data_IF_909914436381
#
_entry.id   IF_909914436381
#
_cell.length_a   1.000
_cell.length_b   1.000
_cell.length_c   1.000
_cell.angle_alpha   90.00
_cell.angle_beta   90.00
_cell.angle_gamma   90.00
#
_symmetry.space_group_name_H-M   'P 1'
#
loop_
_entity.id
_entity.type
_entity.pdbx_description
1 polymer ?
#
# COMPACT_ATOMS: atom_id res chain seq x y z
N UNK A 1 0.16 23.95 -9.83
CA UNK A 1 -0.80 23.37 -8.60
C UNK A 1 -0.39 21.90 -9.46
N UNK A 2 -0.19 20.75 -7.82
CA UNK A 2 -0.56 19.42 -8.76
C UNK A 2 -1.40 19.06 -8.24
N UNK A 3 -2.20 18.17 -9.36
CA UNK A 3 -3.74 17.90 -9.63
C UNK A 3 -3.48 16.49 -8.29
N UNK A 4 -4.94 16.46 -7.95
CA UNK A 4 -5.20 15.04 -6.55
C UNK A 4 -4.44 14.09 -7.31
N UNK A 5 -4.93 13.51 -8.52
CA UNK A 5 -4.11 12.59 -9.21
C UNK A 5 -2.47 12.69 -9.28
N UNK A 6 -1.76 13.33 -9.59
CA UNK A 6 -0.19 13.47 -9.87
C UNK A 6 -0.12 13.50 -8.23
N UNK A 7 -0.70 13.78 -6.91
CA UNK A 7 -0.29 13.89 -5.59
C UNK A 7 -0.88 12.19 -5.25
N UNK A 8 -1.34 11.51 -5.41
CA UNK A 8 -1.76 10.38 -5.16
C UNK A 8 -0.53 9.37 -6.00
N UNK A 9 -0.59 9.87 -7.65
CA UNK A 9 0.63 8.76 -7.98
C UNK A 9 2.31 9.06 -7.70
N UNK A 10 2.60 10.35 -6.73
CA UNK A 10 3.60 10.63 -6.29
C UNK A 10 4.20 9.80 -5.48
N UNK A 11 2.73 9.54 -4.32
CA UNK A 11 2.84 9.06 -2.97
C UNK A 11 2.69 7.14 -3.45
N UNK A 12 2.80 6.95 -4.33
CA UNK A 12 2.49 5.78 -4.76
C UNK A 12 4.21 5.31 -5.23
N UNK A 13 4.47 6.10 -6.14
CA UNK A 13 5.88 6.06 -6.77
C UNK A 13 6.91 6.52 -5.96
N UNK A 14 6.82 7.44 -4.51
CA UNK A 14 7.17 7.54 -3.44
C UNK A 14 8.12 6.10 -2.60
N UNK A 15 6.59 5.67 -2.21
CA UNK A 15 6.54 4.01 -1.79
C UNK A 15 7.18 2.96 -2.41
N UNK A 16 6.71 2.77 -3.52
CA UNK A 16 7.45 1.77 -4.50
C UNK A 16 9.08 1.97 -4.57
N UNK A 17 9.49 2.95 -4.94
CA UNK A 17 10.63 3.19 -5.10
C UNK A 17 11.79 2.95 -3.79
N UNK A 18 11.14 3.28 -2.60
CA UNK A 18 11.53 2.73 -1.59
C UNK A 18 11.49 1.57 -0.99
N UNK A 19 10.55 0.54 -1.20
CA UNK A 19 10.47 -0.66 -1.11
C UNK A 19 11.41 -1.45 -1.88
N UNK A 20 12.00 -1.12 -2.82
CA UNK A 20 12.59 -1.74 -3.87
C UNK A 20 11.95 -2.84 -4.75
N UNK A 21 12.89 -3.65 -5.40
CA UNK A 21 12.02 -4.77 -6.66
C UNK A 21 11.45 -5.73 -5.88
N UNK A 22 12.55 -6.58 -4.85
CA UNK A 22 12.32 -7.18 -3.91
C UNK A 22 10.81 -7.19 -2.96
N UNK A 23 10.96 -6.35 -2.35
CA UNK A 23 9.28 -6.24 -1.72
C UNK A 23 8.40 -5.71 -2.21
N UNK A 24 8.20 -4.92 -3.68
CA UNK A 24 7.23 -4.93 -4.21
C UNK A 24 6.36 -6.47 -5.17
N UNK A 25 7.76 -6.80 -5.25
CA UNK A 25 6.91 -8.30 -5.68
C UNK A 25 6.36 -8.98 -4.23
N UNK A 26 6.46 -8.99 -3.50
CA UNK A 26 5.80 -8.94 -2.01
C UNK A 26 4.54 -8.51 -1.50
N UNK A 27 4.42 -7.20 -1.99
CA UNK A 27 3.70 -6.06 -1.24
C UNK A 27 2.57 -5.98 -2.42
N UNK A 28 1.27 -5.73 -2.20
CA UNK A 28 0.09 -5.36 -3.02
C UNK A 28 -0.47 -3.87 -2.41
N UNK A 29 -0.43 -3.19 -3.39
CA UNK A 29 -1.29 -1.27 -2.59
C UNK A 29 -2.77 -1.34 -3.39
N UNK A 30 -2.95 -1.22 -2.34
CA UNK A 30 -4.62 -1.14 -1.63
C UNK A 30 -4.93 0.49 -1.11
N UNK A 31 -6.22 0.22 -1.06
CA UNK A 31 -6.79 1.74 -0.47
C UNK A 31 -6.90 2.90 -1.03
N UNK A 32 -7.38 4.21 -0.64
CA UNK A 32 -7.77 5.15 -0.67
C UNK A 32 -6.77 5.71 -1.91
N UNK A 33 -5.45 6.15 -1.88
CA UNK A 33 -4.32 6.25 -2.84
C UNK A 33 -4.21 5.61 -4.04
N UNK A 34 -4.64 4.09 -4.27
CA UNK A 34 -4.54 3.52 -5.44
C UNK A 34 -6.12 3.81 -6.12
N UNK A 35 -6.96 4.42 -5.37
CA UNK A 35 -8.03 5.36 -6.42
C UNK A 35 -8.14 5.78 -8.02
N UNK A 36 -6.60 6.61 -7.84
CA UNK A 36 -5.98 7.31 -8.78
C UNK A 36 -5.60 5.71 -10.01
N UNK A 37 -5.64 4.85 -9.51
CA UNK A 37 -5.13 3.29 -10.87
C UNK A 37 -6.26 2.97 -11.34
N UNK A 38 -7.52 3.62 -10.37
CA UNK A 38 -8.92 2.79 -11.29
C UNK A 38 -9.82 3.89 -12.21
N UNK A 39 -9.72 5.05 -11.78
CA UNK A 39 -10.51 6.02 -12.79
C UNK A 39 -9.44 6.54 -14.28
N UNK A 40 -10.58 6.23 -15.08
CA UNK A 40 -10.08 6.83 -16.18
C UNK A 40 -10.81 8.32 -16.60
N UNK A 41 -11.40 9.00 -16.30
CA UNK A 41 -11.80 10.49 -16.51
C UNK A 41 -11.15 11.16 -15.59
N UNK A 42 -10.55 12.54 -16.02
CA UNK A 42 -9.99 13.01 -15.57
C UNK A 42 -10.82 14.30 -14.65
N UNK A 43 -11.93 14.19 -15.01
CA UNK A 43 -12.94 15.52 -14.64
C UNK A 43 -13.35 14.60 -12.97
N UNK A 44 -14.00 13.32 -13.13
CA UNK A 44 -14.13 12.79 -12.21
C UNK A 44 -13.13 12.62 -10.85
N UNK A 45 -11.73 12.31 -11.31
CA UNK A 45 -10.24 12.28 -10.94
C UNK A 45 -10.34 13.91 -9.82
N UNK A 46 -10.94 14.93 -10.54
CA UNK A 46 -10.81 16.27 -9.34
C UNK A 46 -11.93 16.24 -7.77
N UNK A 47 -12.91 15.13 -7.90
CA UNK A 47 -13.96 14.89 -6.79
C UNK A 47 -12.98 13.92 -5.76
N UNK A 48 -12.10 13.46 -6.47
CA UNK A 48 -10.66 12.10 -5.82
C UNK A 48 -10.89 12.84 -4.35
N UNK A 49 -11.37 12.22 -3.30
CA UNK A 49 -11.11 12.13 -1.81
C UNK A 49 -9.56 12.54 -1.67
N UNK A 50 -8.49 13.34 -1.44
CA UNK A 50 -7.52 13.07 -0.77
C UNK A 50 -7.56 12.03 0.04
N UNK A 51 -5.97 11.40 0.10
CA UNK A 51 -5.61 10.64 1.63
C UNK A 51 -3.91 11.13 1.98
N UNK A 52 -3.68 10.91 3.04
CA UNK A 52 -2.35 11.27 3.72
C UNK A 52 -1.76 9.78 3.40
N UNK A 53 -2.17 8.76 3.41
CA UNK A 53 -1.77 7.44 3.60
C UNK A 53 -1.62 6.92 2.40
N UNK A 54 -0.09 5.37 2.75
CA UNK A 54 -0.56 4.65 1.38
C UNK A 54 -0.64 2.92 2.14
N UNK A 55 -1.94 2.39 1.53
CA UNK A 55 -1.71 1.26 1.94
C UNK A 55 -1.50 0.18 1.18
N UNK A 56 -1.04 -1.24 1.85
CA UNK A 56 -0.35 -1.92 1.94
C UNK A 56 -0.42 -3.24 2.31
N UNK A 57 -1.04 -4.44 1.44
CA UNK A 57 -1.14 -5.38 1.85
C UNK A 57 -0.10 -7.10 1.58
N UNK A 58 0.07 -7.94 2.57
CA UNK A 58 1.32 -9.00 2.43
C UNK A 58 0.54 -10.25 2.90
N UNK A 59 1.07 -11.43 1.90
CA UNK A 59 0.93 -12.90 2.77
C UNK A 59 2.23 -12.83 3.54
N UNK A 60 1.46 -13.14 5.04
CA UNK A 60 2.80 -13.39 6.09
C UNK A 60 1.70 -14.72 7.31
N UNK A 61 2.51 -15.12 7.57
CA UNK A 61 2.38 -16.48 9.03
C UNK A 61 2.77 -16.08 10.07
N UNK A 62 1.81 -15.75 10.99
CA UNK A 62 2.63 -15.70 12.53
C UNK A 62 3.74 -14.34 12.73
N UNK A 63 3.84 -13.81 13.95
CA UNK A 63 4.39 -12.53 14.54
C UNK A 63 6.00 -13.19 13.84
N UNK A 64 6.48 -13.74 13.61
CA UNK A 64 8.08 -13.66 12.94
C UNK A 64 8.45 -13.07 12.04
N UNK A 65 7.58 -13.84 11.16
CA UNK A 65 7.60 -13.27 9.63
C UNK A 65 7.03 -11.62 9.49
N UNK A 66 6.42 -11.23 10.55
CA UNK A 66 5.91 -9.80 10.71
C UNK A 66 7.43 -8.89 11.22
N UNK A 67 7.92 -9.46 11.93
CA UNK A 67 9.40 -8.72 12.62
C UNK A 67 10.20 -8.45 11.96
N UNK A 68 10.62 -9.90 10.97
CA UNK A 68 11.17 -9.68 9.84
C UNK A 68 11.13 -8.50 8.35
N UNK A 69 9.67 -8.83 7.85
CA UNK A 69 9.23 -7.29 7.34
C UNK A 69 9.30 -6.30 7.98
N UNK A 70 9.10 -6.00 9.37
CA UNK A 70 9.70 -4.65 9.54
C UNK A 70 10.99 -4.26 9.89
N UNK A 71 11.49 -5.23 9.98
CA UNK A 71 13.18 -4.82 10.00
C UNK A 71 13.78 -4.42 8.42
N UNK A 72 12.92 -5.55 7.56
CA UNK A 72 13.38 -5.49 6.03
C UNK A 72 13.23 -3.56 5.47
N UNK A 73 12.01 -3.32 6.14
CA UNK A 73 11.19 -2.15 5.92
C UNK A 73 11.63 -1.02 6.66
N UNK A 74 12.84 -1.10 7.69
CA UNK A 74 13.52 -0.05 8.55
C UNK A 74 14.66 0.23 7.22
N UNK A 75 15.46 -0.86 7.28
CA UNK A 75 16.44 -0.91 6.50
C UNK A 75 16.03 -0.36 4.75
N UNK A 76 14.84 -0.40 4.73
CA UNK A 76 14.87 0.88 3.60
C UNK A 76 14.19 2.14 3.63
N UNK A 77 13.95 2.66 4.95
CA UNK A 77 14.15 3.45 5.76
C UNK A 77 12.42 3.92 6.15
N UNK A 78 11.83 3.12 6.29
CA UNK A 78 10.73 3.37 7.17
C UNK A 78 10.41 3.07 8.72
N UNK A 79 9.87 3.91 9.40
CA UNK A 79 9.78 3.81 10.53
C UNK A 79 8.74 3.55 11.49
N UNK A 80 8.59 3.54 13.02
CA UNK A 80 7.19 3.29 13.63
C UNK A 80 7.53 5.04 13.87
N UNK A 81 6.50 5.31 14.53
CA UNK A 81 6.29 7.11 15.26
C UNK A 81 5.49 6.55 16.28
N UNK A 82 6.39 7.27 17.77
CA UNK A 82 5.36 7.17 18.60
C UNK A 82 4.34 8.27 18.75
N UNK A 83 4.07 9.16 17.54
CA UNK A 83 3.37 9.90 17.67
C UNK A 83 2.24 9.27 16.71
N UNK A 84 2.37 8.00 16.31
CA UNK A 84 1.11 7.21 15.68
C UNK A 84 0.45 6.41 16.40
N UNK A 85 -1.11 5.78 16.41
CA UNK A 85 -1.48 5.17 17.47
C UNK A 85 -2.15 3.75 16.41
N UNK A 86 -1.58 3.90 15.06
CA UNK A 86 -2.43 2.77 14.37
C UNK A 86 -1.18 2.01 13.84
N UNK A 87 -1.26 0.56 14.26
CA UNK A 87 -0.48 -0.48 14.79
C UNK A 87 0.20 -1.01 13.86
N UNK A 88 -0.20 -1.21 12.57
CA UNK A 88 0.36 -1.30 10.96
C UNK A 88 1.01 0.06 10.52
N UNK A 89 1.20 1.10 10.99
CA UNK A 89 1.52 2.28 10.40
C UNK A 89 2.93 2.56 10.55
N UNK A 90 3.36 2.57 9.52
CA UNK A 90 5.21 3.13 10.06
C UNK A 90 5.08 4.28 8.67
N UNK A 91 6.14 4.94 9.22
CA UNK A 91 6.81 6.45 7.82
C UNK A 91 7.72 5.99 6.93
N UNK A 92 7.53 6.78 5.72
CA UNK A 92 8.62 6.99 5.14
C UNK A 92 9.09 8.66 5.14
N UNK A 93 9.90 8.96 6.15
CA UNK A 93 10.13 10.95 6.18
C UNK A 93 8.38 10.93 6.73
N UNK A 94 7.68 11.98 6.15
CA UNK A 94 6.54 12.33 6.80
C UNK A 94 5.43 11.42 6.18
N UNK A 95 5.75 10.83 5.28
CA UNK A 95 4.37 10.14 4.69
C UNK A 95 3.91 8.90 5.34
N UNK A 96 2.65 8.79 5.67
CA UNK A 96 2.22 7.72 6.47
C UNK A 96 2.19 6.30 5.33
N UNK A 97 2.52 5.16 5.81
CA UNK A 97 2.30 3.85 5.43
C UNK A 97 1.94 2.78 6.01
N UNK A 98 1.01 2.00 5.66
CA UNK A 98 0.14 1.15 6.37
C UNK A 98 0.41 -0.24 5.46
N UNK A 99 1.29 -0.78 6.60
CA UNK A 99 1.02 -2.69 6.13
C UNK A 99 0.55 -3.80 6.96
N UNK A 100 -0.06 -4.29 6.28
CA UNK A 100 -1.68 -5.16 6.65
C UNK A 100 -1.37 -6.32 6.49
N UNK A 101 -0.96 -7.54 7.21
CA UNK A 101 -0.99 -8.53 7.04
C UNK A 101 -2.23 -9.40 6.64
N UNK A 102 -2.08 -10.27 6.11
CA UNK A 102 -3.54 -10.91 5.90
C UNK A 102 -4.07 -11.86 6.78
N UNK A 103 -2.96 -12.45 7.66
CA UNK A 103 -3.41 -13.33 9.31
C UNK A 103 -3.89 -12.02 10.00
N UNK A 104 -5.30 -12.58 10.75
CA UNK A 104 -5.27 -11.74 11.59
C UNK A 104 -4.25 -12.30 13.08
N UNK A 105 -3.99 -13.22 13.39
CA UNK A 105 -3.57 -13.27 14.69
C UNK A 105 -2.00 -12.49 15.24
N UNK A 106 -1.86 -11.72 13.48
CA UNK A 106 -0.83 -10.71 13.63
C UNK A 106 -0.66 -9.26 14.55
N UNK A 107 -1.76 -9.06 14.09
CA UNK A 107 -2.16 -7.40 14.40
C UNK A 107 -3.47 -7.53 15.33
N UNK A 108 -4.03 -8.48 15.52
CA UNK A 108 -5.57 -8.63 16.18
C UNK A 108 -6.44 -8.07 14.97
N UNK A 109 -6.76 -7.73 13.63
CA UNK A 109 -7.65 -7.87 12.66
C UNK A 109 -7.03 -8.27 10.95
N UNK A 110 -7.73 -8.01 10.41
CA UNK A 110 -7.61 -9.05 8.44
C UNK A 110 -8.53 -8.17 8.14
N UNK A 111 -8.71 -8.71 6.81
CA UNK A 111 -10.10 -8.43 5.65
C UNK A 111 -9.73 -9.94 4.99
N UNK A 112 -10.99 -9.96 5.17
CA UNK A 112 -11.29 -11.56 4.62
C UNK A 112 -11.10 -11.51 3.18
N UNK A 113 -11.02 -10.12 2.38
CA UNK A 113 -10.50 -10.29 1.03
C UNK A 113 -9.14 -10.40 0.90
N UNK A 114 -8.52 -10.38 1.58
CA UNK A 114 -6.60 -10.11 1.73
C UNK A 114 -6.10 -10.86 1.30
N UNK A 115 -6.80 -12.05 1.29
CA UNK A 115 -5.88 -13.50 1.20
C UNK A 115 -5.81 -13.65 -0.47
N UNK A 116 -7.30 -13.23 -0.74
CA UNK A 116 -7.68 -13.22 -1.98
C UNK A 116 -7.42 -12.33 -3.23
N UNK A 117 -6.89 -11.05 -2.20
CA UNK A 117 -6.68 -9.77 -3.17
C UNK A 117 -5.25 -10.04 -3.27
N UNK A 118 -4.13 -10.81 -2.27
CA UNK A 118 -2.43 -11.06 -2.73
C UNK A 118 -2.38 -12.26 -3.65
N UNK A 119 -3.70 -12.92 -3.67
CA UNK A 119 -3.07 -14.17 -4.55
C UNK A 119 -3.73 -13.58 -6.23
N UNK A 120 -4.77 -12.95 -6.43
CA UNK A 120 -5.08 -12.68 -7.47
C UNK A 120 -4.61 -10.73 -8.13
N UNK A 121 -3.75 -10.68 -7.14
CA UNK A 121 -2.89 -8.97 -7.55
C UNK A 121 -2.42 -8.91 -8.95
N UNK A 122 -2.81 -7.81 -9.18
CA UNK A 122 -2.05 -7.62 -11.03
C UNK A 122 -1.14 -6.10 -10.75
N UNK A 123 0.21 -7.38 -11.13
CA UNK A 123 1.26 -6.52 -11.66
C UNK A 123 1.13 -5.31 -13.20
N UNK A 124 1.02 -4.03 -12.68
CA UNK A 124 1.03 -2.84 -13.69
C UNK A 124 2.09 -1.92 -13.57
N UNK A 125 2.36 -1.40 -14.55
CA UNK A 125 3.54 -0.43 -14.61
C UNK A 125 3.08 1.03 -13.84
N UNK A 126 3.59 1.71 -12.72
CA UNK A 126 3.43 2.71 -12.35
C UNK A 126 4.31 3.79 -12.78
N UNK A 127 5.16 4.08 -13.81
CA UNK A 127 5.71 4.70 -14.14
C UNK A 127 6.80 3.71 -15.70
N UNK A 128 7.11 4.05 -16.43
CA UNK A 128 7.69 3.41 -17.38
C UNK A 128 9.34 2.03 -16.94
N UNK A 129 9.60 2.71 -16.17
CA UNK A 129 10.87 2.08 -14.99
C UNK A 129 10.11 1.23 -13.71
N UNK A 130 9.24 1.08 -13.07
CA UNK A 130 8.81 1.13 -11.99
C UNK A 130 7.56 0.12 -11.94
N UNK A 131 7.15 -0.74 -11.94
CA UNK A 131 6.21 -1.95 -12.01
C UNK A 131 5.82 -1.60 -9.93
N UNK A 132 4.22 -2.22 -9.64
CA UNK A 132 3.85 -2.52 -8.66
C UNK A 132 2.96 -3.24 -8.59
N UNK A 133 2.24 -4.18 -7.73
CA UNK A 133 1.29 -4.88 -7.58
C UNK A 133 -0.48 -4.01 -6.94
N UNK A 134 -1.13 -4.13 -7.50
CA UNK A 134 -2.41 -3.52 -6.69
C UNK A 134 -3.65 -4.84 -7.11
N UNK A 135 -4.68 -4.93 -6.15
CA UNK A 135 -6.01 -5.42 -6.27
C UNK A 135 -6.52 -5.14 -7.93
N UNK A 136 -7.53 -6.47 -8.55
CA UNK A 136 -8.61 -6.38 -9.02
C UNK A 136 -9.37 -5.35 -8.67
N UNK A 137 -10.09 -4.16 -9.69
CA UNK A 137 -11.19 -3.71 -9.75
C UNK A 137 -12.58 -4.12 -8.86
N UNK A 138 -12.82 -5.43 -8.72
CA UNK A 138 -13.45 -6.23 -7.93
C UNK A 138 -12.99 -6.41 -6.32
N UNK A 139 -11.87 -6.56 -6.49
CA UNK A 139 -11.16 -6.61 -4.76
C UNK A 139 -11.02 -5.39 -3.95
N UNK A 140 -10.70 -4.29 -4.72
CA UNK A 140 -10.26 -2.97 -4.48
C UNK A 140 -11.98 -2.52 -3.83
N UNK A 141 -13.22 -2.66 -4.57
CA UNK A 141 -14.26 -2.41 -4.02
C UNK A 141 -14.47 -3.30 -2.70
N UNK A 142 -14.45 -4.21 -2.43
CA UNK A 142 -14.61 -5.42 -2.02
C UNK A 142 -13.43 -5.08 -0.21
N UNK A 143 -12.42 -4.40 -0.37
CA UNK A 143 -11.27 -4.09 0.62
C UNK A 143 -11.54 -2.48 1.54
N UNK A 144 -12.06 -1.87 0.58
CA UNK A 144 -12.10 -0.34 0.55
C UNK A 144 -13.83 -0.18 1.43
#
# INVERSE_FOLDING_TARGET
MTTVKGQLLQMLQTVATALGSELRERLVFVGGCTTALFITDDITLEGVRATDDVDLIVDLVGFAEWAKLQAELRQKGFAESQNDTVICRMRLGDLKVDFMPDDEDILGFSNRWYAKGIETAVTMPLTDELTIKRLSPELFVATN
#
